data_IF_047809787277
#
_entry.id   IF_047809787277
#
_cell.length_a   1.000
_cell.length_b   1.000
_cell.length_c   1.000
_cell.angle_alpha   90.00
_cell.angle_beta   90.00
_cell.angle_gamma   90.00
#
_symmetry.space_group_name_H-M   'P 1'
#
loop_
_entity.id
_entity.type
_entity.pdbx_description
1 polymer ?
#
# COMPACT_ATOMS: atom_id res chain seq x y z
N UNK A 1 27.37 9.25 14.51
CA UNK A 1 27.41 9.10 13.51
C UNK A 1 26.53 7.53 13.58
N UNK A 2 25.43 6.83 12.82
CA UNK A 2 24.56 6.21 12.57
C UNK A 2 25.09 5.15 13.15
N UNK A 3 24.89 4.37 14.76
CA UNK A 3 25.51 3.69 15.52
C UNK A 3 24.21 1.81 15.02
N UNK A 4 22.96 2.63 14.48
CA UNK A 4 21.72 1.94 14.55
C UNK A 4 22.16 1.31 13.44
N UNK A 5 22.79 1.35 12.54
CA UNK A 5 22.94 0.29 11.44
C UNK A 5 23.63 -1.06 11.81
N UNK A 6 24.71 -1.15 12.92
CA UNK A 6 25.12 -2.28 13.37
C UNK A 6 24.21 -3.07 14.78
N UNK A 7 22.87 -2.40 14.78
CA UNK A 7 21.98 -3.46 15.52
C UNK A 7 21.24 -4.08 14.65
N UNK A 8 21.42 -5.38 14.93
CA UNK A 8 20.70 -6.94 14.33
C UNK A 8 19.15 -6.39 13.87
N UNK A 9 18.55 -5.80 14.61
CA UNK A 9 17.17 -5.60 14.59
C UNK A 9 17.31 -4.71 13.09
N UNK A 10 17.91 -3.51 13.11
CA UNK A 10 17.97 -3.23 11.48
C UNK A 10 18.03 -4.30 10.26
N UNK A 11 18.86 -4.67 10.35
CA UNK A 11 19.16 -5.36 9.34
C UNK A 11 17.93 -6.60 9.12
N UNK A 12 17.21 -6.98 10.68
CA UNK A 12 16.49 -7.83 10.10
C UNK A 12 15.06 -7.17 9.49
N UNK A 13 15.12 -5.56 10.06
CA UNK A 13 13.51 -4.99 9.75
C UNK A 13 13.39 -4.67 7.78
N UNK A 14 15.39 -4.15 7.78
CA UNK A 14 15.56 -4.26 6.19
C UNK A 14 15.09 -4.91 5.53
N UNK A 15 15.58 -6.63 5.59
CA UNK A 15 14.97 -7.29 4.46
C UNK A 15 13.54 -7.94 4.40
N UNK A 16 12.68 -7.64 5.95
CA UNK A 16 11.52 -7.91 6.13
C UNK A 16 10.92 -7.12 5.12
N UNK A 17 11.04 -5.96 5.01
CA UNK A 17 10.32 -4.70 4.39
C UNK A 17 10.81 -4.74 2.98
N UNK A 18 11.95 -5.16 2.47
CA UNK A 18 12.28 -5.91 1.01
C UNK A 18 11.50 -6.55 0.37
N UNK A 19 11.22 -7.70 1.33
CA UNK A 19 10.53 -8.92 0.66
C UNK A 19 9.09 -8.97 0.71
N UNK A 20 8.81 -7.78 1.92
CA UNK A 20 7.18 -7.80 2.00
C UNK A 20 6.61 -6.64 0.78
N UNK A 21 7.27 -5.30 1.01
CA UNK A 21 7.58 -4.42 -0.24
C UNK A 21 7.57 -4.98 -1.38
N UNK A 22 8.16 -5.93 -1.72
CA UNK A 22 8.38 -6.47 -3.11
C UNK A 22 7.39 -7.22 -3.36
N UNK A 23 6.83 -8.30 -2.44
CA UNK A 23 5.46 -9.14 -2.50
C UNK A 23 4.15 -8.54 -2.93
N UNK A 24 3.92 -7.23 -2.16
CA UNK A 24 2.34 -6.52 -2.09
C UNK A 24 3.01 -5.79 -3.56
N UNK A 25 3.96 -5.34 -4.03
CA UNK A 25 3.74 -4.38 -5.37
C UNK A 25 3.72 -5.72 -6.84
N UNK A 26 4.53 -7.06 -6.64
CA UNK A 26 4.54 -7.68 -7.01
C UNK A 26 3.35 -7.93 -7.75
N UNK A 27 2.17 -8.84 -6.17
CA UNK A 27 1.34 -9.13 -6.30
C UNK A 27 0.31 -7.68 -7.09
N UNK A 28 0.29 -6.67 -6.78
CA UNK A 28 -0.39 -5.46 -7.43
C UNK A 28 -0.34 -5.37 -9.00
N UNK A 29 1.16 -5.82 -9.44
CA UNK A 29 1.11 -5.62 -10.78
C UNK A 29 0.22 -6.55 -11.57
N UNK A 30 0.20 -7.76 -11.08
CA UNK A 30 0.01 -9.13 -11.08
C UNK A 30 -1.99 -9.09 -11.40
N UNK A 31 -2.30 -8.65 -10.38
CA UNK A 31 -3.36 -8.77 -9.74
C UNK A 31 -4.49 -8.62 -10.71
N UNK A 32 -4.47 -7.31 -11.34
CA UNK A 32 -5.86 -6.57 -11.94
C UNK A 32 -6.10 -7.68 -13.24
N UNK A 33 -4.89 -7.96 -13.96
CA UNK A 33 -5.28 -8.27 -15.40
C UNK A 33 -5.62 -9.59 -15.16
N UNK A 34 -4.86 -10.75 -13.83
CA UNK A 34 -5.16 -12.34 -14.08
C UNK A 34 -6.70 -12.28 -13.28
N UNK A 35 -7.26 -11.16 -12.22
CA UNK A 35 -8.74 -11.37 -12.03
C UNK A 35 -9.07 -10.90 -12.99
N UNK A 36 -8.94 -10.30 -14.32
CA UNK A 36 -10.23 -9.93 -15.13
C UNK A 36 -9.94 -11.22 -16.43
N UNK A 37 -8.30 -11.34 -16.60
CA UNK A 37 -8.24 -12.06 -18.05
C UNK A 37 -8.70 -13.78 -17.74
N UNK A 38 -8.20 -14.30 -16.38
CA UNK A 38 -7.95 -15.72 -15.99
C UNK A 38 -9.43 -15.99 -14.80
N UNK A 39 -9.68 -14.83 -13.75
CA UNK A 39 -11.17 -15.37 -13.28
C UNK A 39 -12.49 -14.69 -13.96
N UNK A 40 -12.05 -13.80 -14.59
CA UNK A 40 -13.70 -13.35 -15.34
C UNK A 40 -14.06 -12.20 -14.98
N UNK A 41 -13.86 -11.48 -13.85
CA UNK A 41 -14.33 -10.69 -12.51
C UNK A 41 -15.20 -9.70 -13.50
N UNK A 42 -16.01 -8.86 -12.71
CA UNK A 42 -16.65 -7.87 -13.50
C UNK A 42 -15.89 -6.68 -12.54
N UNK A 43 -16.67 -5.54 -12.71
CA UNK A 43 -16.38 -4.07 -11.90
C UNK A 43 -16.44 -4.01 -10.44
N UNK A 44 -18.19 -4.93 -9.88
CA UNK A 44 -18.47 -5.13 -8.55
C UNK A 44 -17.63 -5.93 -8.07
N UNK A 45 -17.03 -7.49 -8.31
CA UNK A 45 -15.99 -8.40 -8.34
C UNK A 45 -14.87 -7.87 -7.89
N UNK A 46 -14.24 -6.93 -8.68
CA UNK A 46 -12.67 -6.18 -8.64
C UNK A 46 -13.41 -5.62 -7.76
N UNK A 47 -14.05 -4.19 -7.41
CA UNK A 47 -14.24 -3.41 -6.05
C UNK A 47 -14.63 -4.40 -4.39
N UNK A 48 -15.27 -5.57 -4.57
CA UNK A 48 -15.19 -6.71 -3.29
C UNK A 48 -13.78 -7.01 -3.20
N UNK A 49 -12.98 -7.51 -3.81
CA UNK A 49 -11.66 -7.90 -3.92
C UNK A 49 -10.93 -6.79 -3.07
N UNK A 50 -10.79 -5.61 -3.33
CA UNK A 50 -10.33 -4.79 -3.01
C UNK A 50 -11.00 -4.31 -1.71
N UNK A 51 -11.76 -4.36 -1.10
CA UNK A 51 -12.24 -4.27 0.12
C UNK A 51 -12.05 -4.99 0.91
N UNK A 52 -12.01 -6.04 0.40
CA UNK A 52 -11.54 -7.64 1.22
C UNK A 52 -10.47 -7.60 1.74
N UNK A 53 -9.28 -7.12 0.96
CA UNK A 53 -8.24 -6.99 0.93
C UNK A 53 -8.20 -5.88 1.79
N UNK A 54 -8.62 -4.74 2.21
CA UNK A 54 -8.34 -3.75 3.28
C UNK A 54 -8.64 -4.07 4.81
N UNK A 55 -9.54 -4.87 4.74
CA UNK A 55 -10.57 -5.72 6.35
C UNK A 55 -9.64 -5.96 6.68
N UNK A 56 -7.93 -6.92 6.61
CA UNK A 56 -6.96 -6.82 7.87
C UNK A 56 -6.21 -5.70 7.84
N UNK A 57 -6.39 -4.64 7.29
CA UNK A 57 -5.71 -3.69 8.04
C UNK A 57 -6.60 -2.72 8.74
N UNK A 58 -7.88 -2.59 8.62
CA UNK A 58 -8.94 -2.36 9.63
C UNK A 58 -8.47 -2.87 10.88
N UNK A 59 -8.65 -4.22 10.89
CA UNK A 59 -8.44 -5.31 11.87
C UNK A 59 -7.06 -5.38 12.35
N UNK A 60 -6.34 -4.98 11.98
CA UNK A 60 -5.16 -4.98 13.00
C UNK A 60 -4.44 -4.62 14.48
N UNK A 61 -5.77 -4.17 14.88
CA UNK A 61 -5.91 -4.57 16.57
C UNK A 61 -5.35 -5.75 17.25
N UNK A 62 -6.18 -6.55 16.09
CA UNK A 62 -6.49 -8.03 16.82
C UNK A 62 -4.58 -8.52 16.67
N UNK A 63 -4.08 -7.90 16.11
CA UNK A 63 -2.23 -7.90 16.49
C UNK A 63 -1.63 -8.13 17.69
N UNK A 64 -2.56 -7.35 18.58
CA UNK A 64 -2.17 -7.18 20.27
C UNK A 64 -2.57 -9.19 20.74
N UNK A 65 -3.40 -9.51 20.52
CA UNK A 65 -4.02 -10.51 20.57
C UNK A 65 -2.77 -11.65 20.24
N UNK A 66 -2.43 -11.36 19.01
CA UNK A 66 -1.52 -12.46 18.47
C UNK A 66 0.25 -12.16 19.72
N UNK A 67 0.45 -11.05 20.15
CA UNK A 67 1.52 -10.79 20.90
C UNK A 67 1.77 -11.42 22.11
N UNK A 68 0.28 -12.09 22.58
CA UNK A 68 -0.21 -12.76 23.84
C UNK A 68 0.37 -14.42 23.75
N UNK A 69 0.68 -14.45 22.33
CA UNK A 69 1.08 -15.68 22.31
C UNK A 69 2.24 -16.33 21.44
N UNK A 70 3.31 -14.89 20.64
CA UNK A 70 4.69 -15.09 20.51
C UNK A 70 5.39 -13.49 20.19
N UNK A 71 6.72 -13.61 20.32
CA UNK A 71 7.48 -12.55 19.96
C UNK A 71 6.75 -11.86 18.87
N UNK A 72 6.96 -9.99 19.13
CA UNK A 72 6.71 -9.79 17.91
C UNK A 72 7.49 -9.75 16.66
N UNK A 73 8.94 -9.89 17.03
CA UNK A 73 9.82 -10.12 15.51
C UNK A 73 9.33 -11.46 15.00
N UNK A 74 9.27 -12.37 15.84
CA UNK A 74 8.45 -13.57 15.01
C UNK A 74 7.03 -13.47 14.39
N UNK A 75 6.28 -12.62 14.79
CA UNK A 75 5.37 -12.57 14.58
C UNK A 75 4.96 -11.56 12.88
N UNK A 76 6.32 -11.02 12.79
CA UNK A 76 6.69 -9.90 11.60
C UNK A 76 7.09 -11.07 10.62
N UNK A 77 8.07 -11.96 10.79
CA UNK A 77 8.55 -12.79 10.39
C UNK A 77 7.60 -13.65 9.50
N UNK A 78 6.76 -14.29 10.49
CA UNK A 78 5.21 -15.06 9.97
C UNK A 78 4.55 -14.34 9.41
N UNK A 79 4.63 -13.02 9.63
CA UNK A 79 3.56 -12.29 8.47
C UNK A 79 3.69 -12.20 7.32
N UNK A 80 5.60 -12.28 7.01
CA UNK A 80 5.75 -12.15 5.70
C UNK A 80 5.68 -13.81 4.91
N UNK A 81 6.06 -14.77 5.72
CA UNK A 81 5.18 -15.74 5.25
C UNK A 81 4.09 -15.91 4.95
N UNK A 82 2.83 -15.55 5.30
CA UNK A 82 1.98 -15.48 5.49
C UNK A 82 1.39 -14.70 4.01
N UNK A 83 1.94 -13.66 3.68
CA UNK A 83 2.16 -12.79 2.74
C UNK A 83 2.46 -13.84 1.42
N UNK A 84 3.73 -14.67 1.41
CA UNK A 84 4.53 -15.21 0.69
C UNK A 84 3.46 -16.53 -0.13
N UNK A 85 2.61 -17.08 1.14
CA UNK A 85 1.81 -18.49 0.68
C UNK A 85 0.59 -17.41 0.14
N UNK A 86 -0.12 -16.44 0.59
CA UNK A 86 -1.20 -15.88 -0.02
C UNK A 86 -0.80 -15.28 -1.53
N UNK A 87 0.21 -15.02 -2.07
CA UNK A 87 1.03 -14.57 -3.04
C UNK A 87 0.80 -16.08 -4.04
N UNK A 88 1.60 -17.07 -3.28
CA UNK A 88 1.64 -17.93 -4.25
C UNK A 88 0.82 -18.85 -4.48
N UNK A 89 -0.28 -19.04 -3.95
CA UNK A 89 -1.39 -19.50 -4.11
C UNK A 89 -2.14 -18.48 -5.27
N UNK A 90 -2.56 -17.32 -5.40
CA UNK A 90 -3.56 -16.79 -6.22
C UNK A 90 -3.43 -17.06 -7.32
N UNK A 91 -2.11 -17.48 -8.16
CA UNK A 91 -2.45 -18.08 -9.48
C UNK A 91 -2.48 -19.35 -9.73
N UNK A 92 -3.02 -20.46 -8.45
CA UNK A 92 -4.06 -21.19 -8.70
C UNK A 92 -5.00 -21.50 -8.32
N UNK A 93 -5.82 -20.51 -7.61
CA UNK A 93 -7.19 -20.46 -7.55
C UNK A 93 -7.96 -19.35 -8.72
N UNK A 94 -8.43 -20.26 -9.93
CA UNK A 94 -8.90 -19.06 -10.91
C UNK A 94 -10.53 -18.83 -10.52
N UNK A 95 -11.17 -18.99 -9.23
CA UNK A 95 -12.54 -18.94 -8.88
C UNK A 95 -12.96 -17.51 -8.49
N UNK A 96 -13.88 -16.79 -8.29
CA UNK A 96 -13.50 -15.47 -7.40
C UNK A 96 -13.89 -15.92 -5.81
N UNK A 97 -14.52 -16.53 -5.28
CA UNK A 97 -14.13 -17.09 -3.74
C UNK A 97 -12.77 -17.09 -3.70
N UNK A 98 -11.97 -18.12 -4.32
CA UNK A 98 -10.57 -18.44 -4.37
C UNK A 98 -9.53 -17.38 -4.55
N UNK A 99 -9.97 -16.47 -5.43
CA UNK A 99 -9.23 -14.72 -5.73
C UNK A 99 -9.50 -14.34 -3.98
N UNK A 100 -10.64 -14.05 -3.43
CA UNK A 100 -10.75 -13.75 -2.26
C UNK A 100 -9.99 -13.96 -0.79
N UNK A 101 -10.13 -15.59 -1.07
CA UNK A 101 -9.48 -16.54 -0.09
C UNK A 101 -7.88 -16.39 -0.11
N UNK A 102 -7.40 -16.60 -1.09
CA UNK A 102 -6.11 -16.10 -1.19
C UNK A 102 -5.67 -14.28 -1.09
N UNK A 103 -6.51 -13.59 -1.24
CA UNK A 103 -6.18 -11.71 -0.89
C UNK A 103 -6.16 -11.89 0.55
N UNK A 104 -7.45 -12.48 0.97
CA UNK A 104 -7.29 -12.37 2.43
C UNK A 104 -5.90 -12.83 3.38
N UNK A 105 -5.27 -14.17 2.78
CA UNK A 105 -4.10 -14.69 3.43
C UNK A 105 -3.20 -13.43 2.86
N UNK A 106 -2.98 -12.96 1.97
CA UNK A 106 -1.84 -11.98 1.15
C UNK A 106 -1.92 -10.95 2.15
N UNK A 107 -2.90 -10.29 2.61
CA UNK A 107 -3.47 -9.37 3.18
C UNK A 107 -3.30 -8.91 4.70
N UNK A 108 -3.62 -10.62 5.11
CA UNK A 108 -3.42 -10.75 6.63
C UNK A 108 -1.50 -10.65 6.85
N UNK A 109 -0.82 -11.30 5.81
CA UNK A 109 0.64 -11.22 6.30
C UNK A 109 1.33 -10.04 6.16
N UNK A 110 0.17 -8.93 4.66
CA UNK A 110 1.01 -7.85 4.86
C UNK A 110 0.53 -6.64 5.48
N UNK A 111 -0.73 -6.57 6.38
CA UNK A 111 -1.05 -5.67 7.29
C UNK A 111 -0.16 -5.72 8.62
N UNK A 112 -0.36 -7.33 9.16
CA UNK A 112 0.39 -7.45 10.20
C UNK A 112 1.79 -7.39 10.13
N UNK A 113 2.64 -7.59 8.99
CA UNK A 113 3.63 -7.44 9.08
C UNK A 113 4.16 -5.73 9.32
N UNK A 114 3.25 -4.98 8.68
CA UNK A 114 3.50 -3.50 8.43
C UNK A 114 3.13 -2.66 10.09
N UNK A 115 2.31 -3.20 10.94
CA UNK A 115 1.70 -2.97 12.04
C UNK A 115 2.94 -3.41 12.97
N UNK A 116 3.96 -4.88 12.67
CA UNK A 116 4.74 -4.93 14.13
C UNK A 116 6.18 -4.63 13.66
N UNK A 117 6.49 -4.16 11.85
CA UNK A 117 7.58 -3.36 11.37
C UNK A 117 7.55 -2.04 11.90
N UNK A 118 6.34 -0.99 12.12
CA UNK A 118 6.65 -0.04 12.72
C UNK A 118 6.66 0.08 14.35
N UNK A 119 6.19 -1.14 15.01
CA UNK A 119 6.22 -1.34 16.45
C UNK A 119 7.31 -1.31 17.05
N UNK A 120 8.27 -2.54 16.04
CA UNK A 120 9.75 -2.61 16.06
C UNK A 120 10.69 -1.57 16.19
N UNK A 121 10.31 -1.20 15.03
CA UNK A 121 11.18 0.51 15.01
C UNK A 121 10.56 1.51 16.13
N UNK A 122 9.96 1.41 16.44
CA UNK A 122 9.57 2.71 17.62
C UNK A 122 10.55 2.05 18.99
N UNK A 123 10.34 0.59 18.88
CA UNK A 123 10.78 -0.17 20.50
C UNK A 123 12.55 0.24 20.64
N UNK A 124 12.79 -0.58 19.14
CA UNK A 124 14.41 -0.94 19.38
C UNK A 124 15.32 0.43 18.71
N UNK A 125 14.70 1.68 17.85
CA UNK A 125 15.34 2.87 17.85
C UNK A 125 14.86 4.20 18.71
N UNK A 126 15.59 4.75 19.02
CA UNK A 126 15.55 5.82 19.90
C UNK A 126 14.62 6.80 19.01
N UNK A 127 13.81 7.98 20.04
CA UNK A 127 13.33 8.85 19.33
C UNK A 127 14.40 9.83 18.09
N UNK A 128 15.65 9.84 18.00
CA UNK A 128 16.25 10.67 17.44
C UNK A 128 16.35 9.64 16.08
N UNK A 129 16.51 8.20 16.35
CA UNK A 129 17.00 7.63 15.01
C UNK A 129 16.18 6.78 14.42
N UNK A 130 14.73 6.74 14.80
CA UNK A 130 13.72 6.30 14.59
C UNK A 130 12.92 7.26 13.47
N UNK A 131 13.18 7.84 13.20
CA UNK A 131 12.29 8.73 12.05
C UNK A 131 13.55 8.61 10.99
N UNK A 132 15.24 8.51 11.24
CA UNK A 132 16.19 8.30 9.98
C UNK A 132 15.50 6.71 9.12
N UNK A 133 15.84 5.67 10.43
CA UNK A 133 15.55 4.04 10.06
C UNK A 133 14.19 4.11 9.09
N UNK A 134 12.91 4.68 9.60
CA UNK A 134 11.58 4.32 8.81
C UNK A 134 11.82 5.36 7.34
N UNK A 135 12.80 6.42 7.76
CA UNK A 135 13.04 6.98 5.25
C UNK A 135 13.79 5.80 5.33
N UNK A 136 14.70 5.15 5.88
CA UNK A 136 16.02 3.94 5.20
C UNK A 136 15.03 2.99 4.86
N UNK A 137 14.27 2.77 5.11
CA UNK A 137 13.34 1.38 4.93
C UNK A 137 12.29 1.68 4.27
N UNK A 138 11.80 3.21 3.93
CA UNK A 138 11.12 3.41 2.90
C UNK A 138 11.79 3.30 1.61
N UNK A 139 13.24 4.13 1.79
CA UNK A 139 13.98 4.21 0.85
C UNK A 139 14.19 2.38 0.08
N UNK A 140 14.86 1.70 0.93
CA UNK A 140 14.87 0.17 0.09
C UNK A 140 13.21 -1.05 -0.18
N UNK A 141 12.58 -0.12 0.68
CA UNK A 141 11.07 -1.04 -0.07
C UNK A 141 10.64 0.15 -1.49
N UNK A 142 11.06 1.06 -1.64
CA UNK A 142 10.82 2.00 -3.37
C UNK A 142 11.80 1.44 -3.98
N UNK A 143 12.69 1.10 -3.71
CA UNK A 143 14.07 0.31 -4.26
C UNK A 143 13.60 -1.46 -5.03
N UNK A 144 13.15 -2.23 -4.13
CA UNK A 144 12.26 -3.64 -3.84
C UNK A 144 10.92 -2.95 -5.16
N UNK A 145 10.08 -2.09 -4.78
CA UNK A 145 9.02 -2.04 -5.69
C UNK A 145 9.42 -1.78 -7.41
N UNK A 146 10.69 -1.04 -7.26
CA UNK A 146 11.03 -0.38 -9.06
C UNK A 146 11.55 -2.12 -9.46
N UNK A 147 12.48 -2.65 -8.34
CA UNK A 147 13.38 -4.22 -9.26
C UNK A 147 12.23 -5.13 -9.36
N UNK A 148 11.30 -5.59 -8.14
CA UNK A 148 10.16 -6.27 -8.28
C UNK A 148 9.32 -5.66 -9.71
N UNK A 149 8.79 -4.61 -10.16
CA UNK A 149 8.01 -4.52 -10.93
C UNK A 149 8.74 -4.61 -12.70
N UNK A 150 10.15 -4.46 -12.50
CA UNK A 150 10.62 -4.48 -13.54
C UNK A 150 10.53 -5.95 -14.04
N UNK A 151 11.02 -6.86 -12.49
CA UNK A 151 11.26 -8.52 -12.58
C UNK A 151 9.81 -8.74 -13.18
N UNK A 152 8.90 -8.68 -12.56
CA UNK A 152 7.24 -8.97 -13.02
C UNK A 152 7.10 -8.71 -15.06
N UNK A 153 7.41 -7.28 -15.10
CA UNK A 153 7.65 -6.73 -16.35
C UNK A 153 8.33 -7.82 -17.49
N UNK A 154 9.42 -8.29 -17.21
CA UNK A 154 10.06 -9.13 -17.85
C UNK A 154 9.73 -10.41 -17.69
N UNK A 155 9.11 -11.19 -16.69
CA UNK A 155 8.76 -12.44 -16.48
C UNK A 155 8.19 -12.38 -17.15
N UNK A 156 6.71 -11.40 -17.57
CA UNK A 156 5.71 -11.59 -17.98
C UNK A 156 5.15 -12.11 -19.78
N UNK A 157 6.65 -11.74 -20.37
CA UNK A 157 6.57 -12.30 -21.85
C UNK A 157 6.84 -13.80 -21.47
N UNK A 158 7.42 -14.43 -20.73
CA UNK A 158 7.94 -15.63 -20.94
C UNK A 158 7.36 -16.69 -19.73
N UNK A 159 6.51 -16.10 -19.05
CA UNK A 159 5.98 -16.98 -17.57
C UNK A 159 4.75 -16.73 -17.46
N UNK A 160 3.57 -17.95 -17.68
CA UNK A 160 2.31 -17.63 -17.09
C UNK A 160 2.16 -17.23 -15.88
N UNK A 161 1.00 -15.96 -15.73
CA UNK A 161 0.28 -15.81 -14.23
C UNK A 161 0.73 -16.88 -13.01
N UNK A 162 0.42 -17.68 -13.07
CA UNK A 162 0.87 -18.84 -12.17
C UNK A 162 1.94 -19.68 -11.43
N UNK A 163 3.15 -19.28 -12.72
CA UNK A 163 4.37 -19.48 -12.20
C UNK A 163 5.38 -17.90 -11.95
N UNK A 164 4.52 -16.44 -11.99
CA UNK A 164 4.98 -15.03 -11.58
C UNK A 164 4.69 -15.36 -10.05
N UNK A 165 2.97 -15.55 -9.85
CA UNK A 165 2.99 -15.89 -8.40
C UNK A 165 3.45 -17.00 -7.74
N UNK A 166 3.72 -17.72 -7.98
CA UNK A 166 4.47 -18.88 -7.36
C UNK A 166 5.82 -18.15 -7.25
N UNK A 167 6.74 -17.96 -8.10
CA UNK A 167 7.96 -17.27 -7.70
C UNK A 167 7.99 -16.05 -6.98
N UNK A 168 7.15 -15.24 -6.92
CA UNK A 168 7.12 -14.46 -5.91
C UNK A 168 6.65 -14.65 -5.04
N UNK A 169 5.70 -15.69 -4.42
CA UNK A 169 4.99 -16.37 -3.06
C UNK A 169 6.14 -16.80 -2.81
N UNK A 170 7.38 -17.82 -3.19
CA UNK A 170 7.92 -18.92 -2.84
C UNK A 170 9.51 -17.73 -2.58
N UNK A 171 10.11 -16.28 -3.15
CA UNK A 171 10.81 -15.16 -2.77
C UNK A 171 10.60 -15.04 -1.52
N UNK A 172 9.13 -14.71 -1.49
CA UNK A 172 8.59 -13.30 -0.25
C UNK A 172 8.62 -14.64 0.92
N UNK A 173 7.92 -15.84 1.07
CA UNK A 173 7.74 -16.87 1.62
C UNK A 173 9.27 -17.59 2.60
N UNK A 174 10.01 -17.87 1.58
CA UNK A 174 11.55 -18.56 1.55
C UNK A 174 12.35 -17.27 3.07
N UNK A 175 12.35 -16.19 2.30
CA UNK A 175 13.07 -14.97 2.94
C UNK A 175 12.20 -15.19 5.02
N UNK A 176 10.68 -14.57 4.87
CA UNK A 176 9.94 -14.87 6.01
C UNK A 176 10.79 -16.07 6.87
N UNK A 177 10.72 -17.45 5.98
CA UNK A 177 11.53 -18.19 6.94
C UNK A 177 12.74 -18.53 7.42
N UNK A 178 13.34 -17.85 6.42
CA UNK A 178 15.04 -17.30 6.92
C UNK A 178 15.17 -16.58 8.13
N UNK A 179 14.48 -15.55 7.84
CA UNK A 179 13.75 -14.60 8.95
C UNK A 179 13.88 -14.73 10.60
N UNK A 180 12.70 -16.17 10.17
CA UNK A 180 12.64 -17.44 11.90
C UNK A 180 13.39 -17.68 12.38
N UNK A 181 14.78 -17.98 11.36
CA UNK A 181 15.58 -18.81 12.17
C UNK A 181 16.91 -17.38 12.84
N UNK A 182 16.08 -15.68 12.45
CA UNK A 182 17.19 -15.23 12.97
C UNK A 182 16.63 -14.37 14.82
N UNK A 183 17.29 -14.00 15.43
CA UNK A 183 16.86 -13.61 16.96
C UNK A 183 17.62 -12.29 17.05
N UNK A 184 16.78 -11.36 16.58
CA UNK A 184 17.23 -9.68 16.85
C UNK A 184 16.93 -9.14 18.11
N UNK A 185 15.98 -9.68 18.40
CA UNK A 185 15.93 -9.12 19.95
C UNK A 185 16.83 -9.46 21.13
N UNK A 186 17.36 -8.12 21.39
CA UNK A 186 18.50 -8.28 22.90
C UNK A 186 17.65 -8.19 23.62
N UNK A 187 16.67 -7.49 24.08
CA UNK A 187 15.68 -7.47 24.97
C UNK A 187 14.05 -7.14 24.71
N UNK A 188 13.17 -7.66 26.17
CA UNK A 188 11.52 -7.68 25.42
C UNK A 188 11.86 -6.38 25.44
N UNK A 189 10.83 -5.65 24.92
CA UNK A 189 10.95 -3.93 24.62
C UNK A 189 9.06 -3.94 25.32
N UNK A 190 9.16 -2.74 25.76
CA UNK A 190 8.08 -2.51 26.30
C UNK A 190 6.62 -2.15 25.45
N UNK A 191 6.04 -2.74 25.55
CA UNK A 191 4.63 -2.76 24.71
C UNK A 191 3.97 -1.29 25.30
N UNK A 192 4.16 -0.13 24.36
CA UNK A 192 3.12 1.07 24.68
C UNK A 192 2.06 1.13 23.70
N UNK A 193 0.83 0.70 24.46
CA UNK A 193 -0.47 0.64 24.27
C UNK A 193 -0.82 2.02 23.81
N UNK A 194 -1.07 2.38 22.66
CA UNK A 194 -1.28 3.44 22.26
C UNK A 194 -3.22 3.10 21.99
N UNK A 195 -3.84 4.04 22.75
CA UNK A 195 -5.64 4.42 23.05
C UNK A 195 -5.67 4.54 21.25
N UNK A 196 -6.72 5.02 20.68
CA UNK A 196 -7.48 4.98 19.30
C UNK A 196 -8.38 6.56 19.87
N UNK A 197 -8.31 7.70 20.26
CA UNK A 197 -8.66 8.80 20.48
C UNK A 197 -9.37 9.89 19.64
N UNK A 198 -10.53 9.69 19.37
CA UNK A 198 -11.17 10.75 18.28
C UNK A 198 -11.24 12.29 19.20
N UNK A 199 -10.84 12.72 18.75
CA UNK A 199 -10.65 14.19 19.25
C UNK A 199 -11.40 15.27 18.20
N UNK A 200 -12.48 15.61 18.22
CA UNK A 200 -13.41 16.65 17.69
C UNK A 200 -12.62 17.75 16.69
N UNK A 201 -11.86 18.12 17.86
CA UNK A 201 -11.20 19.24 17.40
C UNK A 201 -9.69 18.91 16.02
N UNK A 202 -9.69 17.88 15.62
CA UNK A 202 -9.07 17.45 14.45
C UNK A 202 -10.13 17.20 13.43
N UNK A 203 -11.44 17.72 13.30
CA UNK A 203 -12.27 16.88 12.41
C UNK A 203 -11.78 17.06 10.97
N UNK A 204 -11.46 18.45 10.77
CA UNK A 204 -10.63 18.55 9.16
C UNK A 204 -9.34 17.61 9.16
N UNK A 205 -8.71 17.10 9.51
CA UNK A 205 -7.76 15.98 9.67
C UNK A 205 -8.38 14.75 8.97
N UNK A 206 -9.14 14.47 9.86
CA UNK A 206 -9.77 13.60 9.72
C UNK A 206 -10.85 12.85 8.20
N UNK A 207 -11.43 14.24 8.05
CA UNK A 207 -12.24 14.10 6.70
C UNK A 207 -11.78 14.18 5.66
N UNK A 208 -10.16 14.91 5.37
CA UNK A 208 -9.35 15.05 4.69
C UNK A 208 -8.66 13.18 3.91
N UNK A 209 -8.27 12.66 5.22
CA UNK A 209 -8.13 11.26 5.65
C UNK A 209 -8.61 10.39 5.29
N UNK A 210 -9.92 10.66 5.01
CA UNK A 210 -11.52 9.93 4.59
C UNK A 210 -11.22 9.81 3.00
N UNK A 211 -11.13 11.56 2.73
CA UNK A 211 -11.16 11.82 1.05
C UNK A 211 -9.59 11.14 0.43
N UNK A 212 -8.92 11.40 0.98
CA UNK A 212 -7.38 10.41 0.89
C UNK A 212 -7.61 9.29 0.16
N UNK A 213 -7.71 8.47 1.16
CA UNK A 213 -8.42 7.30 0.92
C UNK A 213 -9.63 6.94 0.34
N UNK A 214 -10.45 7.69 -0.12
CA UNK A 214 -11.46 7.41 -1.29
C UNK A 214 -10.88 7.71 -2.45
N UNK A 215 -9.88 8.40 -2.56
CA UNK A 215 -8.95 9.50 -4.13
C UNK A 215 -8.28 8.07 -4.27
N UNK A 216 -7.53 7.30 -3.12
CA UNK A 216 -6.46 6.27 -3.45
C UNK A 216 -6.90 4.76 -4.05
N UNK A 217 -8.25 5.17 -3.25
CA UNK A 217 -8.81 3.46 -4.01
C UNK A 217 -9.55 3.65 -5.32
N UNK A 218 -9.86 4.96 -6.29
CA UNK A 218 -10.73 5.06 -7.08
C UNK A 218 -9.34 4.97 -8.07
N UNK A 219 -8.00 5.44 -7.87
CA UNK A 219 -6.88 5.87 -8.37
C UNK A 219 -6.25 3.34 -8.46
N UNK A 220 -6.02 3.37 -7.14
CA UNK A 220 -5.14 1.89 -7.21
C UNK A 220 -6.32 0.94 -7.69
N UNK A 221 -8.00 1.16 -7.95
CA UNK A 221 -8.90 -0.03 -8.32
C UNK A 221 -9.60 0.53 -9.61
N UNK A 222 -10.04 1.08 -9.60
CA UNK A 222 -10.83 1.68 -10.92
C UNK A 222 -9.84 2.48 -12.44
N UNK A 223 -8.96 3.47 -11.68
CA UNK A 223 -8.17 3.65 -13.11
C UNK A 223 -7.61 2.38 -13.40
N UNK A 224 -6.49 1.64 -12.68
CA UNK A 224 -6.14 0.26 -13.21
C UNK A 224 -7.74 -0.62 -14.10
N UNK A 225 -8.27 -0.83 -13.20
CA UNK A 225 -9.32 -1.96 -14.07
C UNK A 225 -10.03 -1.07 -15.04
N UNK A 226 -9.71 0.49 -15.14
CA UNK A 226 -10.37 0.91 -16.67
C UNK A 226 -9.32 0.56 -17.38
N UNK A 227 -7.96 0.69 -16.98
CA UNK A 227 -6.81 0.24 -18.48
C UNK A 227 -6.75 -1.06 -18.92
N UNK A 228 -7.23 -2.08 -18.36
CA UNK A 228 -7.09 -3.69 -17.95
C UNK A 228 -8.62 -3.81 -18.88
N UNK A 229 -9.80 -3.91 -18.58
CA UNK A 229 -11.17 -3.87 -18.52
C UNK A 229 -11.24 -3.30 -20.09
N UNK A 230 -11.34 -1.92 -20.31
CA UNK A 230 -12.11 -1.12 -21.21
C UNK A 230 -10.85 -1.35 -22.39
N UNK A 231 -9.34 -0.93 -22.08
CA UNK A 231 -8.51 -0.55 -23.08
C UNK A 231 -7.44 -1.91 -23.14
N UNK A 232 -7.91 -2.96 -22.53
CA UNK A 232 -7.20 -4.59 -22.78
C UNK A 232 -5.17 -4.41 -22.59
N UNK A 233 -5.26 -3.89 -21.86
CA UNK A 233 -4.09 -3.19 -21.41
C UNK A 233 -3.23 -4.95 -21.09
N UNK A 234 -1.98 -5.44 -21.66
CA UNK A 234 -1.05 -6.71 -21.05
C UNK A 234 -0.27 -5.95 -19.73
N UNK A 235 -0.43 -7.31 -19.11
CA UNK A 235 0.53 -7.40 -17.63
C UNK A 235 1.64 -6.47 -17.82
N UNK A 236 2.24 -6.64 -19.18
CA UNK A 236 3.37 -6.13 -19.00
C UNK A 236 4.09 -4.32 -19.43
N UNK A 237 2.35 -3.97 -19.94
CA UNK A 237 2.32 -2.55 -19.88
C UNK A 237 1.71 -2.40 -18.48
N UNK A 238 1.10 -2.50 -17.47
CA UNK A 238 0.72 -2.32 -16.69
C UNK A 238 1.69 -2.26 -15.62
N UNK A 239 2.96 -3.84 -15.54
CA UNK A 239 3.89 -3.78 -15.08
C UNK A 239 5.00 -2.45 -15.37
N UNK A 240 4.91 -2.37 -16.57
CA UNK A 240 5.61 -0.76 -16.85
C UNK A 240 5.52 0.28 -16.54
N UNK A 241 4.22 0.59 -16.16
CA UNK A 241 3.66 1.89 -16.04
C UNK A 241 3.77 1.83 -14.51
N UNK A 242 3.94 0.92 -13.79
CA UNK A 242 4.22 0.78 -12.02
C UNK A 242 5.66 1.23 -12.18
N UNK A 243 6.63 0.81 -12.85
CA UNK A 243 7.69 0.91 -12.80
C UNK A 243 8.27 2.55 -13.39
N UNK A 244 7.26 2.83 -14.10
CA UNK A 244 7.48 4.41 -14.95
C UNK A 244 7.36 5.27 -12.98
N UNK A 245 5.83 5.07 -12.86
CA UNK A 245 5.22 5.23 -11.59
C UNK A 245 6.02 5.39 -10.33
N UNK A 246 6.86 4.77 -10.15
CA UNK A 246 7.89 4.91 -8.74
C UNK A 246 9.12 5.72 -9.33
N UNK A 247 9.14 5.32 -10.83
CA UNK A 247 10.48 6.42 -11.09
C UNK A 247 10.14 7.90 -10.87
N UNK A 248 9.75 8.32 -11.34
CA UNK A 248 8.81 9.42 -11.47
C UNK A 248 8.38 10.04 -9.13
N UNK A 249 7.87 9.09 -8.88
CA UNK A 249 7.65 9.24 -7.92
C UNK A 249 9.32 9.54 -6.70
N UNK A 250 10.09 9.16 -6.97
CA UNK A 250 11.35 9.14 -6.49
C UNK A 250 11.71 10.54 -6.88
N UNK A 251 11.81 10.89 -8.19
CA UNK A 251 12.58 11.72 -8.52
C UNK A 251 11.76 13.35 -8.36
N UNK A 252 10.27 12.84 -8.21
CA UNK A 252 9.34 14.24 -7.72
C UNK A 252 9.47 14.52 -6.19
N UNK A 253 9.57 13.60 -5.47
CA UNK A 253 9.15 13.83 -3.83
C UNK A 253 10.20 14.55 -3.38
N UNK A 254 11.85 15.00 -3.72
CA UNK A 254 12.14 16.04 -3.65
C UNK A 254 11.54 17.61 -3.68
N UNK A 255 11.08 17.69 -5.26
CA UNK A 255 10.11 19.18 -5.40
C UNK A 255 8.94 19.00 -4.75
N UNK A 256 8.01 18.08 -4.49
CA UNK A 256 6.91 18.14 -3.92
C UNK A 256 6.99 18.38 -2.17
N UNK A 257 8.12 18.15 -1.86
CA UNK A 257 8.34 18.56 -0.44
C UNK A 257 8.91 20.08 -0.26
N UNK A 258 9.83 19.99 -1.12
CA UNK A 258 10.36 21.77 -1.19
C UNK A 258 8.84 23.06 -1.60
N UNK A 259 7.91 21.96 -2.47
CA UNK A 259 6.67 22.72 -2.51
C UNK A 259 5.89 23.06 -1.46
N UNK A 260 5.92 22.11 -0.49
CA UNK A 260 5.11 22.19 0.61
C UNK A 260 5.70 22.74 1.79
N UNK A 261 6.70 23.30 1.84
CA UNK A 261 7.45 24.41 2.23
C UNK A 261 7.60 25.51 2.28
N UNK A 262 7.49 26.13 0.82
CA UNK A 262 7.64 27.28 -0.02
C UNK A 262 6.17 28.06 0.61
N UNK A 263 5.37 26.85 -0.41
CA UNK A 263 4.09 27.69 -0.70
C UNK A 263 2.70 27.16 0.83
N UNK A 264 3.75 26.32 1.42
CA UNK A 264 2.64 25.74 2.52
C UNK A 264 1.62 24.49 2.27
N UNK A 265 0.84 23.16 2.74
CA UNK A 265 -0.28 22.77 2.59
C UNK A 265 -1.46 23.41 2.16
N UNK A 266 -1.94 24.35 3.01
CA UNK A 266 -3.08 25.04 1.93
C UNK A 266 -2.78 24.80 0.10
N UNK A 267 -2.35 25.33 -0.13
CA UNK A 267 -1.89 25.94 -1.52
C UNK A 267 -1.73 24.67 -1.82
N UNK A 268 -0.71 23.71 -1.85
CA UNK A 268 -0.18 22.35 -2.23
C UNK A 268 -1.60 21.26 -2.49
N UNK A 269 -2.04 20.95 -1.20
CA UNK A 269 -3.63 20.24 -1.17
C UNK A 269 -4.56 20.79 -1.92
N UNK A 270 -4.61 21.68 -2.30
CA UNK A 270 -5.76 22.45 -3.07
C UNK A 270 -5.66 22.68 -4.55
N UNK A 271 -4.07 22.20 -4.66
CA UNK A 271 -3.61 22.48 -6.17
C UNK A 271 -3.62 20.66 -6.56
N UNK A 272 -3.52 19.88 -5.89
CA UNK A 272 -3.49 18.73 -6.02
C UNK A 272 -5.50 18.31 -6.26
N UNK A 273 -5.88 18.85 -5.12
CA UNK A 273 -7.53 18.70 -5.81
C UNK A 273 -7.85 19.27 -6.78
N UNK A 274 -7.74 19.84 -6.80
CA UNK A 274 -7.98 20.75 -8.57
C UNK A 274 -7.57 19.43 -9.56
N UNK A 275 -6.16 19.72 -9.34
CA UNK A 275 -6.01 18.58 -10.78
C UNK A 275 -6.46 17.20 -11.06
N UNK A 276 -6.34 16.63 -9.64
CA UNK A 276 -7.18 15.09 -9.59
C UNK A 276 -8.69 15.27 -10.02
N UNK A 277 -9.36 16.55 -9.65
CA UNK A 277 -10.64 16.54 -10.42
C UNK A 277 -10.91 16.53 -12.06
N UNK A 278 -9.87 17.42 -12.38
CA UNK A 278 -9.47 17.73 -13.96
C UNK A 278 -8.98 15.90 -14.13
N UNK A 279 -7.92 15.38 -13.81
CA UNK A 279 -7.57 13.78 -13.99
C UNK A 279 -9.26 13.05 -14.02
N UNK A 280 -10.08 13.05 -12.58
CA UNK A 280 -11.16 11.93 -13.20
C UNK A 280 -11.95 12.42 -14.14
N UNK A 281 -12.29 13.57 -14.43
CA UNK A 281 -12.82 13.80 -15.45
C UNK A 281 -12.30 13.55 -16.67
N UNK A 282 -10.85 13.59 -17.05
CA UNK A 282 -10.38 12.68 -18.39
C UNK A 282 -10.59 11.52 -18.19
N UNK A 283 -10.46 10.79 -17.09
CA UNK A 283 -10.89 9.07 -17.02
C UNK A 283 -12.66 8.66 -17.48
N UNK A 284 -12.82 9.53 -16.85
CA UNK A 284 -14.57 9.29 -17.34
C UNK A 284 -15.13 9.85 -18.83
N UNK A 285 -14.46 10.46 -20.02
CA UNK A 285 -14.50 11.09 -20.72
C UNK A 285 -13.52 10.96 -22.07
N UNK A 286 -12.04 10.25 -21.96
CA UNK A 286 -11.74 10.29 -22.57
C UNK A 286 -11.74 8.51 -23.46
N UNK A 287 -11.54 8.24 -24.50
CA UNK A 287 -11.56 7.41 -25.30
C UNK A 287 -10.17 6.55 -25.68
N UNK A 288 -9.28 7.56 -25.61
CA UNK A 288 -7.77 6.60 -26.29
C UNK A 288 -6.74 6.81 -24.83
N UNK A 289 -6.56 5.28 -25.35
CA UNK A 289 -5.72 4.51 -24.30
C UNK A 289 -4.46 5.24 -23.96
N UNK A 290 -3.86 5.60 -24.87
CA UNK A 290 -2.53 6.15 -24.19
C UNK A 290 -2.68 7.14 -23.40
N UNK A 291 -3.68 8.15 -23.69
CA UNK A 291 -4.18 9.31 -22.81
C UNK A 291 -4.60 8.72 -21.46
N UNK A 292 -5.36 8.05 -21.49
CA UNK A 292 -5.64 7.26 -20.34
C UNK A 292 -4.50 7.01 -19.49
N UNK A 293 -3.04 6.29 -19.85
CA UNK A 293 -2.37 5.98 -19.49
C UNK A 293 -1.47 7.38 -18.99
N UNK A 294 -1.32 8.36 -19.53
CA UNK A 294 -0.57 9.61 -19.19
C UNK A 294 -1.55 10.34 -18.12
N UNK A 295 -2.98 10.06 -18.10
CA UNK A 295 -3.42 10.40 -17.13
C UNK A 295 -3.20 9.47 -15.64
N UNK A 296 -2.99 8.41 -15.82
CA UNK A 296 -2.55 7.66 -14.73
C UNK A 296 -1.51 7.81 -14.19
N UNK A 297 -0.36 7.63 -15.04
CA UNK A 297 0.82 8.20 -14.94
C UNK A 297 1.02 10.30 -14.07
N UNK A 298 0.36 10.37 -14.15
CA UNK A 298 -0.18 12.16 -13.83
C UNK A 298 -0.58 11.97 -12.37
N UNK A 299 -1.70 11.15 -12.53
CA UNK A 299 -2.62 10.71 -11.16
C UNK A 299 -1.74 10.27 -9.83
N UNK A 300 -0.68 9.05 -10.54
CA UNK A 300 0.57 8.44 -9.37
C UNK A 300 1.05 9.82 -8.94
N UNK A 301 1.68 10.86 -9.68
CA UNK A 301 2.43 12.22 -9.13
C UNK A 301 2.26 13.05 -8.26
N UNK A 302 1.12 13.58 -8.55
CA UNK A 302 -0.04 14.33 -7.98
C UNK A 302 -0.47 13.63 -6.86
N UNK A 303 -0.72 11.74 -6.36
CA UNK A 303 -1.10 11.11 -5.37
C UNK A 303 -0.07 11.57 -4.35
N UNK A 304 1.23 12.11 -4.38
CA UNK A 304 2.63 12.40 -3.22
C UNK A 304 2.20 13.66 -2.71
N UNK A 305 1.53 14.24 -3.00
CA UNK A 305 0.84 15.42 -2.46
C UNK A 305 0.44 15.27 -1.08
N UNK A 306 -0.08 14.35 -1.01
CA UNK A 306 -1.00 13.31 0.31
C UNK A 306 0.14 13.69 1.43
N UNK A 307 1.25 13.87 1.24
CA UNK A 307 2.37 14.22 2.46
C UNK A 307 1.96 15.74 3.21
N UNK A 308 1.15 15.89 2.53
CA UNK A 308 1.24 17.44 2.99
C UNK A 308 -0.41 17.34 4.25
N UNK A 309 -1.20 16.46 4.13
CA UNK A 309 -1.69 16.03 5.50
C UNK A 309 -0.52 16.01 6.91
N UNK A 310 0.14 14.94 6.24
CA UNK A 310 1.02 14.33 7.82
C UNK A 310 1.99 15.90 8.12
N UNK A 311 2.17 16.66 7.31
CA UNK A 311 2.89 17.85 7.77
C UNK A 311 1.75 18.67 8.55
N UNK A 312 0.18 18.87 7.66
CA UNK A 312 -0.62 19.46 8.40
C UNK A 312 -0.81 19.24 10.05
N UNK A 313 -0.93 18.05 10.04
CA UNK A 313 -1.42 17.46 11.35
C UNK A 313 -0.22 17.58 12.46
N UNK A 314 0.84 17.43 11.88
CA UNK A 314 2.14 17.74 12.85
C UNK A 314 2.22 19.00 13.48
N UNK A 315 1.98 20.25 12.46
CA UNK A 315 1.97 21.86 12.71
C UNK A 315 0.54 22.00 13.84
N UNK A 316 -0.60 21.08 13.25
CA UNK A 316 -1.60 21.68 14.19
C UNK A 316 -2.26 20.93 15.14
N UNK A 317 -1.67 19.48 15.50
CA UNK A 317 -1.83 18.79 16.94
C UNK A 317 -0.84 19.47 17.87
N UNK A 318 -1.49 18.98 19.17
CA UNK A 318 -1.09 19.26 20.18
C UNK A 318 -0.14 17.65 20.44
N UNK A 319 0.94 17.81 21.13
CA UNK A 319 2.16 16.85 20.86
C UNK A 319 1.92 15.58 21.55
N UNK A 320 0.67 15.72 22.96
CA UNK A 320 0.43 14.25 23.11
C UNK A 320 -1.03 13.90 22.74
N UNK A 321 -1.46 14.32 21.58
CA UNK A 321 -2.31 13.63 20.47
C UNK A 321 -2.00 13.64 19.03
N UNK A 322 -0.75 13.82 18.78
CA UNK A 322 -0.11 13.46 17.94
C UNK A 322 -0.43 11.81 17.15
N UNK A 323 0.02 11.12 17.81
CA UNK A 323 0.21 9.36 17.52
C UNK A 323 -1.56 9.35 18.06
N UNK A 324 -1.91 9.59 18.53
CA UNK A 324 -3.58 8.79 19.14
C UNK A 324 -3.71 9.15 17.57
N UNK A 325 -3.84 10.86 17.34
CA UNK A 325 -4.68 11.32 16.36
C UNK A 325 -4.55 10.65 14.44
N UNK A 326 -3.07 10.55 14.64
CA UNK A 326 -2.55 9.80 13.23
C UNK A 326 -3.11 8.81 13.58
N UNK A 327 -2.85 7.62 14.32
CA UNK A 327 -3.45 6.51 14.77
C UNK A 327 -4.52 6.38 14.12
N UNK A 328 -5.76 7.52 14.05
CA UNK A 328 -7.22 7.46 14.23
C UNK A 328 -7.26 7.85 12.70
N UNK A 329 -6.50 8.95 12.02
CA UNK A 329 -6.45 9.00 10.88
C UNK A 329 -5.92 7.85 9.71
N UNK A 330 -5.20 7.13 9.93
CA UNK A 330 -4.74 6.14 9.51
C UNK A 330 -6.19 4.56 9.17
N UNK A 331 -6.75 4.68 10.61
CA UNK A 331 -7.91 3.86 10.70
C UNK A 331 -8.98 4.43 10.06
N UNK A 332 -9.56 5.78 9.88
CA UNK A 332 -10.54 6.31 9.11
C UNK A 332 -10.34 6.07 7.32
N UNK A 333 -8.89 6.34 6.93
CA UNK A 333 -8.39 6.26 5.46
C UNK A 333 -8.83 4.38 5.28
N UNK A 334 -8.34 3.62 6.06
CA UNK A 334 -8.99 1.95 6.11
C UNK A 334 -10.51 1.63 5.76
N UNK A 335 -10.80 2.49 6.47
CA UNK A 335 -12.51 2.46 6.57
C UNK A 335 -13.63 3.25 5.10
N UNK A 336 -12.79 4.15 4.72
CA UNK A 336 -12.58 4.85 3.54
C UNK A 336 -12.19 3.28 2.57
N UNK A 337 -11.33 3.09 2.36
CA UNK A 337 -10.53 2.36 1.26
C UNK A 337 -11.48 0.52 1.35
N UNK A 338 -12.12 1.05 2.24
CA UNK A 338 -13.08 -0.58 2.12
C UNK A 338 -14.67 0.00 1.74
N UNK A 339 -15.24 1.06 1.97
CA UNK A 339 -16.52 1.57 1.49
C UNK A 339 -16.11 2.31 0.10
N UNK A 340 -14.94 2.60 -0.39
CA UNK A 340 -15.51 3.13 -1.59
C UNK A 340 -15.13 1.81 -2.94
N UNK A 341 -14.55 1.20 -2.68
CA UNK A 341 -14.64 0.19 -3.54
C UNK A 341 -15.72 -0.48 -3.73
N UNK A 342 -16.34 -0.99 -2.98
CA UNK A 342 -18.07 -1.39 -2.89
C UNK A 342 -18.89 -0.82 -3.46
N UNK A 343 -19.23 0.50 -3.49
CA UNK A 343 -19.86 1.94 -4.19
C UNK A 343 -19.72 2.06 -5.27
N UNK A 344 -17.79 2.21 -5.42
CA UNK A 344 -17.36 2.27 -7.05
C UNK A 344 -17.98 0.93 -8.06
N UNK A 345 -17.40 0.02 -7.24
CA UNK A 345 -17.48 -1.13 -8.25
C UNK A 345 -19.00 -1.40 -8.12
N UNK A 346 -20.19 -1.22 -7.95
CA UNK A 346 -21.43 -1.17 -8.30
C UNK A 346 -21.71 -0.24 -9.46
N UNK A 347 -21.36 0.99 -9.34
CA UNK A 347 -21.73 2.26 -9.83
C UNK A 347 -21.20 1.58 -11.18
N UNK A 348 -19.90 0.53 -11.66
CA UNK A 348 -19.18 0.24 -12.33
C UNK A 348 -20.08 -0.27 -13.38
N UNK A 349 -21.04 -1.34 -12.50
CA UNK A 349 -21.83 -2.26 -13.62
C UNK A 349 -22.79 -1.32 -13.90
N UNK A 350 -23.48 -0.18 -13.54
CA UNK A 350 -24.22 1.11 -14.50
C UNK A 350 -23.64 1.60 -15.41
N UNK A 351 -22.75 1.74 -15.00
CA UNK A 351 -21.55 2.80 -15.94
C UNK A 351 -20.39 3.13 -15.52
N UNK A 352 -19.30 2.71 -16.10
CA UNK A 352 -17.60 2.72 -15.92
C UNK A 352 -17.24 3.93 -15.53
N UNK A 353 -18.12 5.14 -15.99
CA UNK A 353 -17.18 6.27 -15.94
C UNK A 353 -18.51 6.63 -14.09
N UNK A 354 -18.90 6.11 -14.05
CA UNK A 354 -19.66 7.00 -12.83
C UNK A 354 -18.60 6.95 -11.49
N UNK A 355 -17.66 5.69 -11.05
CA UNK A 355 -16.69 5.81 -9.75
C UNK A 355 -15.95 7.17 -10.47
N UNK A 356 -15.56 7.86 -11.32
CA UNK A 356 -14.61 8.54 -11.42
C UNK A 356 -15.35 10.24 -11.61
N UNK A 357 -16.80 10.37 -11.38
CA UNK A 357 -18.12 11.35 -11.58
C UNK A 357 -17.72 11.50 -9.97
#
# INVERSE_FOLDING_TARGET
MENFKNKPMYSYLMVLVICASAGLQGWMALFTNFAKEIVGVNGFQIGVAQAVREIPGFLTFLVMYMLLIMREHRLSAWSVVLLGIGIGATGFFTTFPGLLMTTIVMSIGFHYFETTNKSLTVQYFDRHDAPIVFARLRGYGALANITVGAVVWMLSFFIPYRGNFLLLGIFVGLAGIYMLTKNPAEEEGLHRQNKLVLRRKYWLYYTLNFLSGARRQIFIVFAVFLLVEKYRLAVSTIAGIYVLNYALTFLTNRYISRAINVYGERVVLSLESASLFILFLGYAFIENSWVAVILYVLDSVFFNFSIGLNTYLQKTADTSDLSQSTAMGFTINHISAIIIPLIGGSLWLLNWRLPFL
#
